data_IF_126475296926
#
_entry.id   IF_126475296926
#
_cell.length_a   1.000
_cell.length_b   1.000
_cell.length_c   1.000
_cell.angle_alpha   90.00
_cell.angle_beta   90.00
_cell.angle_gamma   90.00
#
_symmetry.space_group_name_H-M   'P 1'
#
loop_
_entity.id
_entity.type
_entity.pdbx_description
1 polymer ?
#
# COMPACT_ATOMS: atom_id res chain seq x y z
N UNK A 1 -2.59 18.04 -22.18
CA UNK A 1 -2.93 16.53 -22.63
C UNK A 1 -3.66 15.73 -21.74
N UNK A 2 -5.24 15.98 -21.76
CA UNK A 2 -5.40 15.20 -21.10
C UNK A 2 -5.86 13.62 -20.98
N UNK A 3 -5.68 13.03 -20.17
CA UNK A 3 -5.96 11.40 -19.74
C UNK A 3 -7.23 11.30 -19.80
N UNK A 4 -7.85 10.92 -20.97
CA UNK A 4 -9.21 10.38 -21.20
C UNK A 4 -9.29 9.25 -20.52
N UNK A 5 -9.74 9.00 -19.23
CA UNK A 5 -10.34 7.76 -18.59
C UNK A 5 -11.30 7.16 -19.18
N UNK A 6 -10.99 6.32 -20.17
CA UNK A 6 -12.52 5.58 -20.54
C UNK A 6 -13.13 5.27 -20.09
N UNK A 7 -14.76 6.02 -19.53
CA UNK A 7 -15.43 5.05 -18.55
C UNK A 7 -16.24 4.13 -19.40
N UNK A 8 -15.70 2.92 -19.63
CA UNK A 8 -16.35 2.33 -19.96
C UNK A 8 -17.40 1.33 -18.91
N UNK A 9 -18.31 0.62 -19.15
CA UNK A 9 -19.49 0.14 -17.89
C UNK A 9 -18.92 -1.21 -17.77
N UNK A 10 -17.54 -0.80 -16.81
CA UNK A 10 -17.17 -1.95 -15.99
C UNK A 10 -16.01 -1.23 -15.22
N UNK A 11 -15.80 -2.13 -14.22
CA UNK A 11 -14.43 -1.51 -13.04
C UNK A 11 -13.30 -1.01 -14.31
N UNK A 12 -12.85 0.24 -13.74
CA UNK A 12 -11.47 0.51 -14.65
C UNK A 12 -10.45 -0.67 -14.13
N UNK A 13 -9.56 -1.00 -15.48
CA UNK A 13 -8.42 -1.95 -14.90
C UNK A 13 -7.66 -1.02 -14.68
N UNK A 14 -6.38 -1.50 -13.71
CA UNK A 14 -5.09 -1.01 -14.36
C UNK A 14 -3.81 -1.09 -15.61
N UNK A 15 -3.41 -0.02 -15.64
CA UNK A 15 -2.48 -0.33 -16.75
C UNK A 15 -1.54 -1.20 -16.49
N UNK A 16 -0.78 -1.73 -17.68
CA UNK A 16 0.54 -2.48 -17.72
C UNK A 16 1.85 -1.64 -17.63
N UNK A 17 1.59 -0.29 -17.60
CA UNK A 17 2.97 1.19 -17.47
C UNK A 17 2.73 1.66 -15.48
N UNK A 18 3.24 0.89 -15.23
CA UNK A 18 3.96 1.40 -13.99
C UNK A 18 3.26 3.01 -13.48
N UNK A 19 4.23 4.16 -14.32
CA UNK A 19 4.25 5.07 -14.13
C UNK A 19 2.74 5.83 -14.58
N UNK A 20 2.25 5.59 -15.37
CA UNK A 20 0.44 5.67 -15.79
C UNK A 20 -0.59 5.45 -14.62
N UNK A 21 -0.20 4.47 -14.05
CA UNK A 21 -1.05 3.73 -12.51
C UNK A 21 -0.47 4.86 -11.44
N UNK A 22 0.84 5.05 -11.34
CA UNK A 22 1.52 6.16 -9.96
C UNK A 22 0.98 7.47 -10.70
N UNK A 23 0.72 7.71 -11.47
CA UNK A 23 0.17 9.49 -11.53
C UNK A 23 -1.05 9.67 -11.72
N UNK A 24 -1.50 8.55 -11.78
CA UNK A 24 -3.32 8.90 -11.18
C UNK A 24 -3.61 8.00 -10.12
N UNK A 25 -2.73 8.00 -9.23
CA UNK A 25 -2.58 7.35 -7.75
C UNK A 25 -2.10 8.66 -7.27
N UNK A 26 -1.09 9.47 -7.36
CA UNK A 26 -0.27 10.72 -7.03
C UNK A 26 -1.99 11.88 -7.58
N UNK A 27 -2.33 11.59 -8.76
CA UNK A 27 -3.16 12.71 -8.20
C UNK A 27 -4.81 12.56 -7.67
N UNK A 28 -4.93 11.56 -6.90
CA UNK A 28 -6.37 11.51 -6.03
C UNK A 28 -5.66 11.35 -4.76
N UNK A 29 -4.52 10.73 -4.43
CA UNK A 29 -3.84 10.34 -3.18
C UNK A 29 -2.55 11.42 -3.01
N UNK A 30 -1.73 11.87 -3.93
CA UNK A 30 -0.81 12.60 -3.66
C UNK A 30 -0.96 13.88 -2.48
N UNK A 31 -1.48 13.92 -2.00
CA UNK A 31 -1.69 15.15 -0.89
C UNK A 31 -2.01 14.68 0.05
N UNK A 32 -2.55 13.29 0.50
CA UNK A 32 -1.83 13.30 1.68
C UNK A 32 -1.08 12.69 2.20
N UNK A 33 -0.45 12.92 3.69
CA UNK A 33 1.06 12.87 3.89
C UNK A 33 1.41 11.87 4.47
N UNK A 34 -0.21 11.15 4.89
CA UNK A 34 0.06 9.20 5.00
C UNK A 34 -0.12 8.44 3.95
N UNK A 35 -0.23 9.18 2.57
CA UNK A 35 0.23 7.98 1.63
C UNK A 35 1.46 7.53 1.10
N UNK A 36 2.25 6.69 0.98
CA UNK A 36 2.98 6.48 0.41
C UNK A 36 3.34 4.95 -0.98
N UNK A 37 3.91 5.59 -2.25
CA UNK A 37 4.11 5.05 -2.89
C UNK A 37 5.79 5.15 -3.57
N UNK A 38 5.98 3.84 -2.38
CA UNK A 38 7.72 3.70 -2.53
C UNK A 38 7.73 2.89 -3.79
N UNK A 39 9.37 3.43 -4.77
CA UNK A 39 9.40 3.07 -5.90
C UNK A 39 9.94 1.77 -5.19
N UNK A 40 10.41 0.39 -5.89
CA UNK A 40 11.23 -0.45 -5.76
C UNK A 40 11.67 -1.37 -7.16
N UNK A 41 12.67 -2.03 -7.19
CA UNK A 41 13.52 -2.45 -8.17
C UNK A 41 13.13 -4.32 -7.69
N UNK A 42 12.40 -5.20 -8.55
CA UNK A 42 12.38 -6.86 -7.87
C UNK A 42 12.55 -7.46 -8.87
N UNK A 43 13.58 -8.21 -9.17
CA UNK A 43 14.31 -9.09 -10.69
C UNK A 43 14.69 -8.14 -11.80
N UNK A 44 15.00 -7.33 -11.39
CA UNK A 44 15.30 -6.33 -12.75
C UNK A 44 14.03 -5.07 -13.71
N UNK A 45 13.08 -5.90 -12.90
CA UNK A 45 11.93 -4.86 -13.30
C UNK A 45 11.03 -4.26 -11.81
N UNK A 46 11.01 -2.55 -12.46
CA UNK A 46 10.60 -1.58 -11.67
C UNK A 46 8.96 -1.80 -10.66
N UNK A 47 9.36 -1.50 -10.09
CA UNK A 47 7.92 -1.51 -9.06
C UNK A 47 7.44 -0.49 -7.94
N UNK A 48 6.04 -0.38 -7.73
CA UNK A 48 6.61 0.34 -5.92
C UNK A 48 5.23 -0.30 -5.58
N UNK A 49 5.58 -0.31 -4.48
CA UNK A 49 4.79 -0.62 -2.77
C UNK A 49 4.02 1.01 -2.51
N UNK A 50 2.36 0.44 -2.48
CA UNK A 50 1.70 1.37 -1.78
C UNK A 50 0.87 1.16 -0.59
N UNK A 51 0.84 1.87 0.46
CA UNK A 51 0.58 1.67 1.62
C UNK A 51 0.12 2.87 2.12
N UNK A 52 -0.70 3.45 3.38
CA UNK A 52 -0.62 4.04 4.42
C UNK A 52 0.15 4.21 5.72
N UNK A 53 0.43 4.83 6.21
CA UNK A 53 1.86 4.97 7.41
C UNK A 53 0.77 4.29 8.66
N UNK A 54 1.71 3.53 8.90
CA UNK A 54 0.94 3.30 10.16
C UNK A 54 -0.48 1.89 10.27
N UNK A 55 -0.55 1.76 8.64
CA UNK A 55 -1.57 0.79 8.37
C UNK A 55 -1.43 -0.81 8.19
N UNK A 56 0.22 -0.63 7.77
CA UNK A 56 0.99 -1.47 7.23
C UNK A 56 2.49 -1.62 7.40
N UNK A 57 3.00 -2.86 7.54
CA UNK A 57 4.31 -2.36 7.94
C UNK A 57 5.00 -3.19 6.77
N UNK A 58 6.07 -1.82 6.56
CA UNK A 58 6.72 -1.71 5.24
C UNK A 58 8.12 -2.73 5.62
N UNK A 59 8.76 -2.58 6.35
CA UNK A 59 9.71 -3.98 7.09
C UNK A 59 9.44 -5.56 6.85
N UNK A 60 8.24 -5.59 7.37
CA UNK A 60 8.15 -6.91 7.22
C UNK A 60 7.50 -7.41 5.32
N UNK A 61 6.85 -6.55 4.93
CA UNK A 61 6.63 -6.53 3.56
C UNK A 61 7.90 -6.77 2.32
N UNK A 62 8.96 -5.98 3.01
CA UNK A 62 10.15 -5.92 2.42
C UNK A 62 11.07 -6.99 3.37
N UNK A 63 11.04 -7.41 4.08
CA UNK A 63 11.70 -9.06 4.72
C UNK A 63 11.04 -10.22 3.61
N UNK A 64 10.00 -10.09 3.47
CA UNK A 64 8.59 -11.13 2.91
C UNK A 64 9.35 -11.15 0.99
N UNK A 65 9.78 -9.45 0.37
CA UNK A 65 10.16 -9.91 -0.78
C UNK A 65 11.56 -10.59 -1.11
N UNK A 66 12.32 -9.71 0.10
CA UNK A 66 13.47 -10.19 -0.22
C UNK A 66 13.64 -11.92 0.14
N UNK A 67 12.87 -12.60 1.32
CA UNK A 67 12.78 -14.13 1.37
C UNK A 67 12.71 -14.25 0.05
N UNK A 68 11.41 -13.91 -0.61
CA UNK A 68 11.08 -14.87 -1.64
C UNK A 68 12.36 -14.45 -2.98
N UNK A 69 12.61 -13.30 -2.91
CA UNK A 69 14.01 -13.05 -4.13
C UNK A 69 15.16 -13.81 -4.18
N UNK A 70 15.42 -13.96 -2.59
CA UNK A 70 16.09 -14.87 -2.19
C UNK A 70 16.10 -16.23 -2.71
N UNK A 71 14.74 -17.07 -2.24
CA UNK A 71 14.75 -18.70 -2.72
C UNK A 71 14.07 -18.87 -3.89
N UNK A 72 13.83 -18.03 -4.94
CA UNK A 72 13.35 -17.95 -5.95
C UNK A 72 13.91 -17.38 -7.15
N UNK A 73 14.54 -18.17 -8.06
CA UNK A 73 14.57 -17.30 -9.37
C UNK A 73 13.73 -17.81 -10.04
N UNK A 74 13.19 -16.83 -10.85
CA UNK A 74 12.47 -16.66 -12.25
C UNK A 74 12.51 -17.23 -13.29
N UNK A 75 11.57 -18.41 -14.19
CA UNK A 75 12.10 -19.20 -14.82
C UNK A 75 12.40 -18.59 -16.11
N UNK A 76 13.42 -18.31 -15.90
CA UNK A 76 14.62 -17.64 -17.38
C UNK A 76 14.91 -18.41 -17.98
N UNK A 77 14.69 -18.12 -19.42
CA UNK A 77 15.44 -18.62 -20.44
C UNK A 77 17.12 -18.19 -20.61
N UNK A 78 17.80 -18.79 -20.70
CA UNK A 78 19.22 -18.53 -20.81
C UNK A 78 19.28 -17.18 -21.13
N UNK A 79 19.68 -15.34 -20.63
CA UNK A 79 20.15 -14.88 -21.60
C UNK A 79 19.04 -13.97 -21.13
N UNK A 80 17.70 -14.38 -20.85
CA UNK A 80 16.32 -12.98 -20.91
C UNK A 80 16.14 -12.62 -19.78
N UNK A 81 15.83 -11.27 -19.74
CA UNK A 81 15.20 -10.95 -18.02
C UNK A 81 13.59 -11.27 -18.55
N UNK A 82 13.33 -11.27 -17.25
CA UNK A 82 12.05 -11.63 -16.78
C UNK A 82 11.14 -10.45 -16.83
N UNK A 83 9.72 -10.40 -17.38
CA UNK A 83 8.37 -9.57 -17.93
C UNK A 83 8.25 -9.63 -16.33
N UNK A 84 7.75 -8.25 -16.29
CA UNK A 84 6.78 -7.76 -14.72
C UNK A 84 5.45 -9.00 -15.10
N UNK A 85 5.18 -9.25 -15.79
CA UNK A 85 3.64 -10.33 -15.41
C UNK A 85 4.38 -11.35 -15.46
N UNK A 86 5.56 -12.06 -15.69
CA UNK A 86 6.45 -13.32 -15.39
C UNK A 86 6.82 -13.02 -13.63
N UNK A 87 7.29 -11.98 -13.36
CA UNK A 87 7.29 -11.95 -11.68
C UNK A 87 6.05 -11.95 -11.33
N UNK A 88 5.29 -11.34 -11.41
CA UNK A 88 3.54 -11.32 -10.81
C UNK A 88 3.08 -12.58 -10.92
N UNK A 89 3.49 -13.75 -12.00
CA UNK A 89 2.71 -14.92 -11.84
C UNK A 89 3.63 -15.87 -10.84
N UNK A 90 4.85 -15.55 -10.83
CA UNK A 90 5.98 -15.75 -10.00
C UNK A 90 5.70 -15.71 -8.28
N UNK A 91 5.06 -14.64 -7.95
CA UNK A 91 5.05 -13.76 -6.89
C UNK A 91 3.42 -14.45 -6.30
N UNK A 92 2.39 -14.55 -6.87
CA UNK A 92 1.46 -14.84 -6.70
C UNK A 92 0.84 -16.23 -6.64
N UNK A 93 2.23 -17.25 -7.50
CA UNK A 93 1.56 -18.57 -7.30
C UNK A 93 2.35 -19.31 -6.32
N UNK A 94 3.33 -18.70 -5.68
CA UNK A 94 4.09 -19.83 -5.36
C UNK A 94 3.72 -18.76 -3.85
N UNK A 95 3.39 -20.63 -2.67
CA UNK A 95 2.60 -20.16 -1.54
C UNK A 95 4.09 -20.11 -0.60
N UNK A 96 5.30 -19.52 -1.76
CA UNK A 96 6.25 -18.91 -0.63
C UNK A 96 6.56 -17.67 0.46
N UNK A 97 5.23 -16.99 0.15
CA UNK A 97 5.22 -15.52 0.89
C UNK A 97 4.26 -16.70 2.06
N UNK A 98 4.93 -16.36 3.36
CA UNK A 98 3.84 -16.67 4.31
C UNK A 98 2.77 -15.73 4.82
N UNK A 99 2.63 -14.68 3.81
CA UNK A 99 1.33 -13.56 3.93
C UNK A 99 0.44 -14.15 3.29
N UNK A 100 -1.27 -13.69 3.21
CA UNK A 100 -1.83 -14.43 2.02
C UNK A 100 -1.88 -12.78 0.69
N UNK A 101 -1.60 -13.41 0.13
CA UNK A 101 -1.52 -12.33 -1.34
C UNK A 101 -2.98 -12.56 -2.00
N UNK A 102 -3.30 -11.88 -2.37
CA UNK A 102 -3.91 -11.26 -2.98
C UNK A 102 -4.38 -10.33 -4.61
N UNK A 103 -4.85 -10.92 -5.65
CA UNK A 103 -4.48 -9.77 -6.77
C UNK A 103 -5.64 -8.76 -6.47
N UNK A 104 -5.11 -8.06 -7.40
CA UNK A 104 -5.50 -6.38 -7.59
C UNK A 104 -5.52 -6.01 -8.93
N UNK A 105 -6.79 -6.18 -9.48
CA UNK A 105 -7.11 -6.18 -11.19
C UNK A 105 -8.06 -5.24 -11.50
N UNK A 106 -8.01 -3.83 -10.45
CA UNK A 106 -9.05 -3.22 -11.05
C UNK A 106 -8.38 -1.37 -10.04
N UNK A 107 -8.81 -0.91 -10.12
CA UNK A 107 -9.14 0.61 -9.61
C UNK A 107 -9.43 0.52 -8.20
N UNK A 108 -10.87 -0.07 -8.70
CA UNK A 108 -11.52 -0.06 -6.83
C UNK A 108 -10.96 -0.86 -6.12
N UNK A 109 -10.25 -2.04 -6.45
CA UNK A 109 -9.93 -3.23 -5.43
C UNK A 109 -8.02 -2.16 -5.08
N UNK A 110 -7.58 -1.43 -6.20
CA UNK A 110 -6.32 -0.42 -6.03
C UNK A 110 -6.32 0.49 -4.39
N UNK A 111 -7.48 0.83 -4.44
CA UNK A 111 -8.22 2.18 -3.91
C UNK A 111 -8.67 1.78 -2.20
N UNK A 112 -9.37 0.58 -2.47
CA UNK A 112 -9.72 0.02 -1.00
C UNK A 112 -9.00 -0.76 -0.20
N UNK A 113 -7.54 -1.66 -0.95
CA UNK A 113 -6.84 -2.24 -0.26
C UNK A 113 -6.06 -1.94 0.84
N UNK A 114 -5.33 -0.35 0.43
CA UNK A 114 -4.29 0.42 0.93
C UNK A 114 -5.14 0.85 2.16
N UNK A 115 -6.58 1.56 2.27
CA UNK A 115 -7.40 2.55 2.82
C UNK A 115 -7.95 0.92 4.04
N UNK A 116 -7.56 -0.65 4.10
CA UNK A 116 -7.87 -1.58 4.65
C UNK A 116 -6.72 -1.74 5.58
N UNK A 117 -5.64 -0.99 5.10
CA UNK A 117 -3.99 -1.91 5.69
C UNK A 117 -3.04 -2.48 5.29
N UNK A 118 -3.41 -2.70 4.17
CA UNK A 118 -3.16 -3.72 3.19
C UNK A 118 -2.11 -3.03 2.11
N UNK A 119 -0.82 -3.82 2.21
CA UNK A 119 0.15 -3.34 1.43
C UNK A 119 -0.22 -3.63 -0.11
N UNK A 120 0.17 -3.02 -1.15
CA UNK A 120 0.06 -3.37 -2.81
C UNK A 120 1.11 -2.82 -3.39
N UNK A 121 1.22 -4.07 -3.76
CA UNK A 121 3.04 -4.45 -5.18
C UNK A 121 1.83 -4.04 -6.76
N UNK A 122 2.56 -3.20 -7.41
CA UNK A 122 2.47 -2.82 -8.60
C UNK A 122 3.84 -3.05 -9.48
N UNK A 123 3.77 -3.62 -10.22
CA UNK A 123 4.89 -4.08 -11.22
C UNK A 123 4.89 -4.08 -12.72
N UNK A 124 6.08 -3.00 -13.57
CA UNK A 124 6.00 -2.54 -14.81
C UNK A 124 6.18 -3.81 -15.25
N UNK A 125 4.71 -3.13 -16.39
CA UNK A 125 4.56 -4.90 -17.19
C UNK A 125 3.55 -5.85 -17.10
N UNK A 126 2.83 -5.43 -15.96
CA UNK A 126 1.75 -6.28 -15.63
C UNK A 126 0.26 -5.33 -15.18
N UNK A 127 -0.42 -6.03 -15.58
CA UNK A 127 -2.03 -5.50 -15.60
C UNK A 127 -2.52 -5.76 -14.35
N UNK A 128 -1.98 -6.24 -13.35
CA UNK A 128 -2.77 -6.92 -11.93
C UNK A 128 -1.25 -6.54 -10.73
N UNK A 129 -1.58 -5.94 -9.74
CA UNK A 129 -0.84 -5.91 -8.47
C UNK A 129 -1.35 -7.15 -7.32
N UNK A 130 -0.59 -7.18 -6.61
CA UNK A 130 -0.77 -7.87 -5.27
C UNK A 130 -1.31 -7.19 -4.12
N UNK A 131 -2.01 -7.82 -3.28
CA UNK A 131 -2.10 -7.12 -2.05
C UNK A 131 -1.42 -8.35 -1.13
N UNK A 132 -0.72 -7.99 0.17
CA UNK A 132 0.04 -8.68 1.15
C UNK A 132 -0.80 -7.90 2.29
N UNK A 133 -1.19 -9.14 3.18
CA UNK A 133 -1.83 -8.74 4.74
C UNK A 133 -0.94 -8.46 5.88
N UNK A 134 0.22 -7.37 5.72
CA UNK A 134 0.89 -6.77 6.47
C UNK A 134 0.62 -6.27 7.65
N UNK A 135 -0.40 -6.10 8.54
CA UNK A 135 -0.69 -5.20 8.94
C UNK A 135 0.48 -5.24 10.08
N UNK A 136 0.66 -3.78 11.07
CA UNK A 136 1.35 -3.31 11.73
C UNK A 136 0.35 -3.58 13.22
N UNK A 137 0.98 -4.85 13.95
CA UNK A 137 0.34 -5.08 14.79
C UNK A 137 1.27 -4.62 16.25
N UNK A 138 2.19 -4.19 16.01
CA UNK A 138 2.62 -3.18 17.30
C UNK A 138 1.82 -2.20 17.58
N UNK A 139 0.97 -1.88 17.43
CA UNK A 139 0.32 -0.92 18.29
C UNK A 139 0.32 -1.29 19.78
N UNK A 140 1.13 -1.09 20.92
CA UNK A 140 1.21 -0.56 22.04
C UNK A 140 -0.47 -0.18 22.44
N UNK A 141 -1.39 -0.95 22.93
CA UNK A 141 -2.16 -0.74 23.36
C UNK A 141 -2.33 1.07 23.73
N UNK A 142 -3.46 1.53 23.17
CA UNK A 142 -3.77 2.68 23.11
C UNK A 142 -4.48 3.14 24.21
N UNK A 143 -3.55 3.12 25.62
CA UNK A 143 -4.18 3.40 26.84
C UNK A 143 -5.24 3.67 27.05
N UNK A 144 -6.36 3.86 27.91
CA UNK A 144 -7.11 4.26 28.17
C UNK A 144 -6.93 6.10 28.35
N UNK A 145 -8.12 6.89 28.14
CA UNK A 145 -7.09 7.88 28.70
C UNK A 145 -7.48 8.01 30.08
N UNK A 146 -6.86 8.77 30.73
CA UNK A 146 -6.81 8.27 32.23
C UNK A 146 -7.62 9.94 33.01
N UNK A 147 -8.43 10.43 32.10
CA UNK A 147 -8.86 11.38 32.65
C UNK A 147 -10.81 11.38 32.44
N UNK A 148 -11.15 10.87 31.21
CA UNK A 148 -12.79 10.89 30.91
C UNK A 148 -13.25 9.59 29.95
N UNK A 149 -13.34 8.60 30.25
CA UNK A 149 -13.91 7.43 30.74
C UNK A 149 -15.16 7.28 29.94
N UNK A 150 -15.34 7.19 28.49
CA UNK A 150 -16.63 7.15 28.11
C UNK A 150 -17.49 5.79 27.87
N UNK A 151 -18.21 5.88 28.86
CA UNK A 151 -19.30 4.85 29.79
C UNK A 151 -19.66 3.75 28.63
N UNK A 152 -19.67 4.23 27.27
CA UNK A 152 -20.43 3.47 25.71
C UNK A 152 -19.35 3.88 24.72
N UNK A 153 -18.25 4.40 25.11
CA UNK A 153 -17.69 4.64 23.60
C UNK A 153 -16.12 3.74 23.13
N UNK A 154 -15.64 4.27 21.78
CA UNK A 154 -14.25 3.60 22.04
C UNK A 154 -13.51 3.92 23.15
N UNK A 155 -12.57 3.06 23.72
CA UNK A 155 -11.51 3.18 24.59
C UNK A 155 -9.93 3.82 24.10
N UNK A 156 -10.20 4.35 22.97
CA UNK A 156 -8.88 4.40 22.03
C UNK A 156 -9.31 6.41 22.17
N UNK A 157 -8.13 6.48 22.67
CA UNK A 157 -7.75 8.10 22.65
C UNK A 157 -6.39 8.29 21.47
N UNK A 158 -6.67 9.73 21.60
CA UNK A 158 -5.38 10.06 20.50
C UNK A 158 -4.18 9.77 21.80
N UNK A 159 -2.84 9.66 21.24
CA UNK A 159 -1.57 9.80 22.40
C UNK A 159 -0.88 10.91 21.68
N UNK A 160 0.33 11.69 22.17
CA UNK A 160 1.46 12.38 22.26
C UNK A 160 1.80 12.25 21.16
N UNK A 161 1.75 10.92 20.23
CA UNK A 161 2.62 10.68 19.10
C UNK A 161 1.61 10.72 17.91
N UNK A 162 2.05 11.59 16.95
CA UNK A 162 1.04 12.76 16.12
C UNK A 162 1.22 11.21 15.06
N UNK A 163 2.16 10.66 14.20
CA UNK A 163 1.73 9.31 13.28
C UNK A 163 0.74 8.68 14.04
N UNK A 164 1.01 8.25 15.56
CA UNK A 164 -0.05 7.02 16.25
C UNK A 164 -1.64 7.66 15.52
N UNK A 165 -1.98 8.97 15.92
CA UNK A 165 -2.73 9.39 16.09
C UNK A 165 -3.91 9.64 14.21
N UNK A 166 -2.68 10.14 13.82
CA UNK A 166 -3.18 9.81 12.17
C UNK A 166 -3.11 8.60 11.93
N UNK A 167 -2.52 7.40 11.77
CA UNK A 167 -2.96 5.61 11.50
C UNK A 167 -4.28 4.89 12.58
N UNK A 168 -4.51 6.04 13.57
CA UNK A 168 -5.86 5.72 14.39
C UNK A 168 -7.34 6.60 13.55
N UNK A 169 -6.92 7.66 13.06
CA UNK A 169 -8.09 8.29 12.03
C UNK A 169 -8.08 7.28 11.20
N UNK A 170 -7.41 7.15 10.11
CA UNK A 170 -7.22 6.30 8.58
C UNK A 170 -7.60 5.09 9.23
N UNK A 171 -7.46 4.20 10.22
CA UNK A 171 -8.27 3.11 10.28
C UNK A 171 -9.56 3.04 10.90
N UNK A 172 -10.08 3.89 11.69
CA UNK A 172 -11.29 4.27 11.72
C UNK A 172 -11.82 4.89 10.32
N UNK A 173 -11.78 5.81 9.72
CA UNK A 173 -11.91 6.58 8.32
C UNK A 173 -11.26 5.75 7.32
N UNK A 174 -11.47 4.50 6.38
CA UNK A 174 -11.23 3.72 5.66
C UNK A 174 -11.76 4.22 4.17
N UNK A 175 -11.77 5.32 3.89
CA UNK A 175 -12.05 6.08 3.08
C UNK A 175 -10.35 6.73 1.54
N UNK A 176 -10.63 6.58 0.92
CA UNK A 176 -9.75 7.31 0.15
C UNK A 176 -9.88 9.21 0.14
N UNK A 177 -11.13 9.55 0.16
CA UNK A 177 -11.34 10.93 0.24
C UNK A 177 -10.96 11.48 1.29
N UNK A 178 -10.11 10.75 2.79
CA UNK A 178 -9.47 11.04 3.67
C UNK A 178 -8.34 11.91 3.02
N UNK A 179 -8.01 13.15 3.19
CA UNK A 179 -6.49 13.41 2.95
C UNK A 179 -6.03 14.24 4.23
N UNK A 180 -4.62 14.09 4.83
CA UNK A 180 -4.08 14.15 5.60
C UNK A 180 -2.90 15.40 5.30
N UNK A 181 -3.42 16.31 5.86
CA UNK A 181 -2.16 17.49 5.51
C UNK A 181 -1.42 17.45 6.84
N UNK A 182 0.01 17.34 6.59
CA UNK A 182 0.76 17.85 7.72
C UNK A 182 1.13 19.30 7.35
N UNK A 183 0.90 20.09 8.44
CA UNK A 183 1.92 21.92 8.57
C UNK A 183 2.82 21.90 9.39
N UNK A 184 3.81 22.18 8.94
CA UNK A 184 5.12 22.64 9.89
C UNK A 184 4.90 24.00 10.51
N UNK A 185 4.35 24.22 11.81
CA UNK A 185 4.39 25.22 12.22
C UNK A 185 5.64 25.92 12.94
N UNK A 186 6.48 27.35 12.67
CA UNK A 186 7.46 27.89 13.18
C UNK A 186 6.29 28.42 14.21
N UNK A 187 7.04 27.45 15.47
CA UNK A 187 6.87 27.84 17.10
C UNK A 187 8.66 28.91 17.13
N UNK A 188 8.51 29.88 17.15
CA UNK A 188 9.75 30.35 17.95
C UNK A 188 9.86 30.36 19.49
N UNK A 189 10.46 29.29 20.10
CA UNK A 189 10.53 29.64 21.61
C UNK A 189 11.30 30.27 21.92
#
# INVERSE_FOLDING_TARGET
AGILLQKGDGTMQLSEHLETNLAALNARLGSSADFYAKRIELYHIRGAILLFDGMASLESLWELLLDAASRQTPPLRLGALPSGKQVYELLSRHSALPAESSPVENWEDLMQRPTAGMAVLLLDGSAKGLTFSVQSLKFRSVGEPSGEGDLRGSREGFSDLLRINLSLLRRLIRTEALVMEVQQADCAM
#
